data_IF_258171764695
#
_entry.id   IF_258171764695
#
_cell.length_a   1.000
_cell.length_b   1.000
_cell.length_c   1.000
_cell.angle_alpha   90.00
_cell.angle_beta   90.00
_cell.angle_gamma   90.00
#
_symmetry.space_group_name_H-M   'P 1'
#
loop_
_entity.id
_entity.type
_entity.pdbx_description
1 polymer ?
#
# COMPACT_ATOMS: atom_id res chain seq x y z
N UNK A 1 39.86 46.77 -27.87
CA UNK A 1 38.43 46.24 -28.16
C UNK A 1 38.10 44.90 -28.11
N UNK A 2 38.76 43.77 -28.99
CA UNK A 2 38.43 42.40 -29.00
C UNK A 2 38.43 41.72 -27.60
N UNK A 3 39.53 42.09 -26.84
CA UNK A 3 40.00 41.11 -25.84
C UNK A 3 38.63 41.29 -25.12
N UNK A 4 38.25 42.61 -24.44
CA UNK A 4 36.72 43.01 -24.02
C UNK A 4 35.66 42.34 -23.98
N UNK A 5 34.94 42.22 -25.64
CA UNK A 5 34.61 41.30 -25.87
C UNK A 5 34.43 39.79 -25.86
N UNK A 6 35.52 39.04 -25.51
CA UNK A 6 36.00 37.67 -25.38
C UNK A 6 36.10 37.93 -24.07
N UNK A 7 36.39 38.72 -23.31
CA UNK A 7 36.24 38.29 -21.78
C UNK A 7 34.37 38.46 -21.34
N UNK A 8 33.95 39.11 -22.01
CA UNK A 8 32.45 39.27 -21.45
C UNK A 8 31.34 38.46 -22.10
N UNK A 9 31.55 37.43 -23.06
CA UNK A 9 31.14 36.43 -23.44
C UNK A 9 31.55 35.16 -22.76
N UNK A 10 33.11 35.08 -22.44
CA UNK A 10 33.16 33.72 -21.61
C UNK A 10 32.50 34.08 -20.07
N UNK A 11 32.40 35.56 -19.24
CA UNK A 11 31.30 35.84 -18.24
C UNK A 11 30.04 35.73 -18.18
N UNK A 12 29.71 35.47 -19.81
CA UNK A 12 27.96 35.30 -19.67
C UNK A 12 27.81 33.77 -19.83
N UNK A 13 28.03 33.14 -20.40
CA UNK A 13 28.85 31.87 -20.84
C UNK A 13 29.00 31.17 -19.57
N UNK A 14 29.63 31.28 -18.64
CA UNK A 14 29.95 30.66 -17.76
C UNK A 14 28.60 30.99 -16.71
N UNK A 15 28.29 32.07 -16.28
CA UNK A 15 26.70 32.56 -15.73
C UNK A 15 25.99 31.63 -16.04
N UNK A 16 25.43 31.70 -17.52
CA UNK A 16 24.32 30.61 -17.98
C UNK A 16 24.35 29.32 -17.55
N UNK A 17 25.72 28.68 -17.81
CA UNK A 17 26.23 27.07 -17.19
C UNK A 17 26.05 26.87 -15.88
N UNK A 18 26.49 28.29 -14.99
CA UNK A 18 26.06 27.73 -13.53
C UNK A 18 24.55 27.92 -13.01
N UNK A 19 24.23 28.83 -13.71
CA UNK A 19 22.46 28.86 -13.53
C UNK A 19 21.79 27.63 -14.00
N UNK A 20 22.36 27.23 -15.28
CA UNK A 20 21.49 26.08 -15.96
C UNK A 20 21.86 24.56 -14.79
N UNK A 21 23.15 24.50 -13.98
CA UNK A 21 23.69 23.29 -13.28
C UNK A 21 22.88 23.62 -11.96
N UNK A 22 22.73 25.00 -11.61
CA UNK A 22 21.97 25.29 -10.44
C UNK A 22 20.50 25.01 -10.48
N UNK A 23 19.74 25.08 -11.43
CA UNK A 23 18.30 25.40 -12.06
C UNK A 23 18.17 23.34 -12.00
N UNK A 24 19.44 22.49 -12.67
CA UNK A 24 19.56 21.43 -12.76
C UNK A 24 19.27 20.58 -11.14
N UNK A 25 19.88 20.97 -10.43
CA UNK A 25 19.92 20.76 -9.18
C UNK A 25 18.53 20.78 -8.33
N UNK A 26 18.88 22.07 -8.25
CA UNK A 26 17.05 22.31 -7.20
C UNK A 26 15.91 21.58 -8.25
N UNK A 27 15.83 21.16 -9.52
CA UNK A 27 15.13 20.40 -9.99
C UNK A 27 15.10 19.11 -9.69
N UNK A 28 16.19 18.38 -9.57
CA UNK A 28 16.60 17.18 -9.16
C UNK A 28 16.32 16.88 -7.33
N UNK A 29 16.81 17.88 -6.77
CA UNK A 29 15.99 17.47 -5.00
C UNK A 29 14.58 17.97 -5.08
N UNK A 30 14.07 18.29 -5.87
CA UNK A 30 12.39 18.75 -5.65
C UNK A 30 11.53 17.29 -6.29
N UNK A 31 12.17 16.43 -7.29
CA UNK A 31 11.70 15.51 -7.81
C UNK A 31 12.44 14.39 -7.22
N UNK A 32 13.16 14.37 -5.90
CA UNK A 32 13.60 13.69 -5.22
C UNK A 32 13.18 13.48 -3.90
N UNK A 33 12.09 14.72 -3.83
CA UNK A 33 11.59 15.20 -2.38
C UNK A 33 9.97 14.43 -3.17
N UNK A 34 9.52 14.89 -3.94
CA UNK A 34 8.01 14.30 -3.99
C UNK A 34 8.03 12.61 -4.50
N UNK A 35 9.56 12.13 -5.01
CA UNK A 35 9.36 10.87 -4.84
C UNK A 35 9.30 10.17 -3.58
N UNK A 36 9.89 10.51 -2.58
CA UNK A 36 10.27 10.23 -1.29
C UNK A 36 8.67 10.15 -1.09
N UNK A 37 8.02 11.18 -0.86
CA UNK A 37 6.59 11.45 -0.38
C UNK A 37 5.31 10.83 -1.31
N UNK A 38 5.78 10.67 -2.58
CA UNK A 38 5.13 9.59 -3.12
C UNK A 38 5.01 8.10 -2.92
N UNK A 39 6.51 7.89 -2.57
CA UNK A 39 6.64 6.26 -1.61
C UNK A 39 6.47 6.59 -0.60
N UNK A 40 6.63 6.94 0.29
CA UNK A 40 6.01 7.48 1.50
C UNK A 40 4.27 7.26 1.72
N UNK A 41 3.45 7.33 0.51
CA UNK A 41 2.16 7.54 0.41
C UNK A 41 1.59 5.97 0.47
N UNK A 42 2.50 5.27 -0.52
CA UNK A 42 2.44 3.72 -0.63
C UNK A 42 2.58 3.26 0.40
N UNK A 43 3.40 3.07 1.19
CA UNK A 43 4.43 2.01 2.44
C UNK A 43 4.47 3.37 3.54
N UNK A 44 3.02 2.89 4.47
CA UNK A 44 3.01 3.80 5.92
C UNK A 44 4.21 3.28 7.10
N UNK A 45 4.06 3.45 8.24
CA UNK A 45 4.89 2.49 8.99
C UNK A 45 3.85 1.97 9.97
N UNK A 46 2.42 2.03 10.02
CA UNK A 46 1.44 1.11 10.47
C UNK A 46 1.18 0.14 9.64
N UNK A 47 1.33 0.34 8.58
CA UNK A 47 0.87 -0.79 7.54
C UNK A 47 1.66 -2.60 7.43
N UNK A 48 0.39 -3.80 7.50
CA UNK A 48 0.81 -5.05 8.09
C UNK A 48 1.88 -4.95 6.33
N UNK A 49 2.61 -6.06 6.68
CA UNK A 49 3.38 -6.24 5.17
C UNK A 49 3.86 -8.26 5.39
N UNK A 50 3.74 -8.69 4.50
CA UNK A 50 4.00 -10.04 4.39
C UNK A 50 5.15 -10.04 3.05
N UNK A 51 6.16 -10.87 3.85
CA UNK A 51 6.95 -11.46 2.57
C UNK A 51 8.54 -10.79 2.81
N UNK A 52 9.53 -10.92 2.67
CA UNK A 52 10.68 -10.45 2.86
C UNK A 52 10.76 -8.72 3.07
N UNK A 53 11.66 -8.88 4.47
CA UNK A 53 12.11 -7.23 4.40
C UNK A 53 12.90 -6.42 3.50
N UNK A 54 13.40 -7.47 2.75
CA UNK A 54 14.54 -6.53 1.50
C UNK A 54 13.79 -6.65 -0.07
N UNK A 55 13.02 -7.32 -0.01
CA UNK A 55 12.34 -7.04 -1.08
C UNK A 55 12.39 -5.56 -1.83
N UNK A 56 12.77 -5.80 -3.03
CA UNK A 56 12.72 -4.27 -4.05
C UNK A 56 11.49 -4.29 -5.18
N UNK A 57 10.81 -5.71 -4.95
CA UNK A 57 8.90 -5.60 -5.57
C UNK A 57 8.25 -5.29 -4.23
N UNK A 58 7.38 -4.13 -4.57
CA UNK A 58 6.09 -3.87 -3.48
C UNK A 58 4.70 -4.14 -4.12
N UNK A 59 3.89 -5.27 -3.62
CA UNK A 59 2.33 -5.43 -3.82
C UNK A 59 1.95 -4.31 -3.04
N UNK A 60 1.43 -3.28 -3.13
CA UNK A 60 0.47 -2.10 -1.99
C UNK A 60 -0.82 -2.75 -2.59
N UNK A 61 -1.65 -3.14 -1.58
CA UNK A 61 -2.75 -3.40 -1.89
C UNK A 61 -3.88 -2.71 -1.08
N UNK A 62 -4.87 -1.84 -1.69
CA UNK A 62 -5.66 -0.96 -0.73
C UNK A 62 -7.00 -2.13 -0.92
N UNK A 63 -7.19 -2.73 0.43
CA UNK A 63 -7.71 -3.42 0.57
C UNK A 63 -9.23 -2.54 1.37
N UNK A 64 -10.76 -3.72 1.14
CA UNK A 64 -11.88 -3.37 1.97
C UNK A 64 -12.21 -5.29 2.45
N UNK A 65 -11.89 -5.46 4.11
CA UNK A 65 -11.91 -6.73 4.48
C UNK A 65 -13.76 -6.81 4.35
N UNK A 66 -14.88 -6.25 3.82
CA UNK A 66 -15.74 -6.57 3.28
C UNK A 66 -15.96 -6.51 1.65
N UNK A 67 -14.93 -6.43 1.04
CA UNK A 67 -14.94 -6.95 -0.52
C UNK A 67 -14.89 -8.53 -0.65
N UNK A 68 -15.76 -8.97 -1.57
CA UNK A 68 -15.87 -10.05 -2.30
C UNK A 68 -14.32 -10.02 -3.23
N UNK A 69 -14.57 -9.11 -3.97
CA UNK A 69 -13.19 -8.82 -4.72
C UNK A 69 -11.86 -9.28 -4.15
N UNK A 70 -11.31 -8.80 -3.11
CA UNK A 70 -10.46 -8.90 -2.05
C UNK A 70 -10.16 -10.17 -1.15
N UNK A 71 -10.96 -10.83 -1.18
CA UNK A 71 -11.30 -12.39 -0.44
C UNK A 71 -10.69 -12.59 -1.87
N UNK A 72 -10.61 -12.74 -3.22
CA UNK A 72 -10.67 -13.56 -4.17
C UNK A 72 -8.96 -13.38 -4.57
N UNK A 73 -9.07 -12.32 -4.46
CA UNK A 73 -7.52 -11.84 -5.00
C UNK A 73 -6.66 -12.57 -3.67
N UNK A 74 -6.88 -12.23 -2.59
CA UNK A 74 -6.21 -12.62 -1.31
C UNK A 74 -4.82 -13.95 -1.71
N UNK A 75 -5.51 -14.55 -1.94
CA UNK A 75 -4.83 -16.29 -2.27
C UNK A 75 -4.42 -16.04 -3.56
N UNK A 76 -4.64 -15.08 -4.75
CA UNK A 76 -3.53 -14.41 -5.90
C UNK A 76 -2.61 -14.35 -5.51
N UNK A 77 -2.33 -13.03 -4.59
CA UNK A 77 -0.71 -12.37 -4.26
C UNK A 77 -0.29 -12.91 -3.35
N UNK A 78 -0.80 -14.07 -2.81
CA UNK A 78 -0.10 -14.97 -1.65
C UNK A 78 0.70 -16.20 -3.17
N UNK A 79 0.37 -16.50 -3.93
CA UNK A 79 1.19 -17.54 -4.80
C UNK A 79 2.36 -16.34 -5.37
N UNK A 80 2.00 -15.22 -5.55
CA UNK A 80 3.20 -14.54 -6.43
C UNK A 80 4.38 -14.15 -5.05
N UNK A 81 4.31 -14.14 -3.68
CA UNK A 81 4.92 -14.03 -2.53
C UNK A 81 5.59 -15.70 -2.47
N UNK A 82 5.08 -16.95 -2.55
CA UNK A 82 5.70 -18.05 -2.60
C UNK A 82 6.33 -18.46 -3.84
N UNK A 83 5.86 -17.95 -5.01
CA UNK A 83 7.03 -17.77 -5.99
C UNK A 83 8.00 -17.15 -6.36
N UNK A 84 8.63 -16.28 -6.02
CA UNK A 84 9.16 -14.93 -5.58
C UNK A 84 9.48 -14.73 -3.90
N UNK A 85 9.86 -16.00 -3.09
CA UNK A 85 9.89 -15.63 -1.49
C UNK A 85 10.86 -14.52 -0.89
N UNK A 86 11.87 -14.00 -2.03
CA UNK A 86 12.81 -13.31 -1.19
C UNK A 86 12.62 -11.69 -2.23
N UNK A 87 11.85 -11.97 -3.07
CA UNK A 87 11.52 -10.78 -3.69
C UNK A 87 10.54 -9.78 -4.10
N UNK A 88 9.55 -10.82 -3.78
CA UNK A 88 8.30 -9.60 -2.82
C UNK A 88 7.70 -9.66 -1.99
N UNK A 89 7.24 -8.11 -1.44
CA UNK A 89 6.74 -8.02 -0.60
C UNK A 89 5.41 -7.41 -0.99
N UNK A 90 4.33 -8.28 0.33
CA UNK A 90 2.68 -7.30 0.13
C UNK A 90 2.58 -6.47 1.31
N UNK A 91 2.11 -5.02 0.96
CA UNK A 91 2.12 -3.98 1.90
C UNK A 91 0.27 -4.07 1.86
N UNK A 92 -0.16 -4.18 2.87
CA UNK A 92 -2.00 -4.09 3.07
C UNK A 92 -2.32 -2.67 3.70
N UNK A 93 -3.24 -1.45 2.88
CA UNK A 93 -3.55 -0.69 2.95
C UNK A 93 -5.09 -0.42 2.96
N UNK A 94 -6.02 -0.05 3.74
CA UNK A 94 -7.55 0.09 4.24
C UNK A 94 -7.52 1.56 3.21
N UNK A 95 -9.08 0.92 2.75
CA UNK A 95 -9.68 1.21 1.92
C UNK A 95 -11.61 0.90 2.01
N UNK A 96 -11.91 1.30 3.54
CA UNK A 96 -13.24 0.73 3.89
C UNK A 96 -14.48 1.37 3.05
N UNK A 97 -15.07 0.81 2.00
CA UNK A 97 -15.92 1.62 1.06
C UNK A 97 -17.43 0.73 1.30
N UNK A 98 -17.14 0.07 1.55
CA UNK A 98 -18.98 -1.06 2.12
C UNK A 98 -19.05 -0.38 3.60
N UNK A 99 -20.45 -0.68 3.42
CA UNK A 99 -21.04 0.06 4.80
C UNK A 99 -20.54 -1.12 6.12
N UNK A 100 -20.14 -0.42 6.98
CA UNK A 100 -19.85 -1.20 8.31
C UNK A 100 -18.47 -1.81 8.01
N UNK A 101 -17.58 -1.38 6.84
CA UNK A 101 -16.24 -1.88 6.53
C UNK A 101 -15.43 -1.35 7.32
N UNK A 102 -15.39 0.03 7.73
CA UNK A 102 -14.54 0.19 9.15
C UNK A 102 -14.81 -0.07 10.72
N UNK A 103 -15.45 -0.88 10.93
CA UNK A 103 -15.83 -1.48 12.09
C UNK A 103 -14.76 -3.08 11.92
N UNK A 104 -14.84 -3.97 10.74
CA UNK A 104 -13.57 -4.70 10.39
C UNK A 104 -12.16 -4.91 10.76
N UNK A 105 -12.17 -3.78 10.09
CA UNK A 105 -10.93 -2.53 9.73
C UNK A 105 -10.47 -2.61 11.31
N UNK A 106 -10.79 -2.17 12.21
CA UNK A 106 -11.13 -1.86 13.90
C UNK A 106 -10.72 -2.99 14.26
N UNK A 107 -11.20 -3.94 14.03
CA UNK A 107 -11.02 -5.67 14.30
C UNK A 107 -9.65 -5.76 13.82
N UNK A 108 -8.75 -5.89 12.85
CA UNK A 108 -7.43 -6.06 12.21
C UNK A 108 -7.02 -5.31 12.82
N UNK A 109 -7.17 -4.12 12.96
CA UNK A 109 -6.08 -3.17 13.47
C UNK A 109 -5.74 -4.05 15.34
N UNK A 110 -7.31 -3.54 15.86
CA UNK A 110 -6.81 -4.33 16.92
C UNK A 110 -5.83 -6.01 17.57
N UNK A 111 -6.39 -7.11 15.85
CA UNK A 111 -5.87 -7.83 15.96
C UNK A 111 -4.26 -7.86 15.74
N UNK A 112 -3.99 -6.98 14.79
CA UNK A 112 -2.53 -6.29 14.72
C UNK A 112 -1.99 -6.32 16.08
N UNK A 113 -2.12 -5.63 17.19
CA UNK A 113 -1.53 -5.14 18.45
C UNK A 113 -1.56 -6.54 19.44
N UNK A 114 -2.64 -7.42 18.50
CA UNK A 114 -2.03 -8.94 19.65
C UNK A 114 -1.42 -9.80 18.69
N UNK A 115 -0.61 -9.51 17.38
CA UNK A 115 -0.04 -10.29 16.28
C UNK A 115 -0.08 -11.19 15.64
N UNK A 116 -1.65 -10.86 15.59
CA UNK A 116 -2.78 -12.02 15.18
C UNK A 116 -3.28 -11.57 13.33
N UNK A 117 -2.60 -10.55 13.11
CA UNK A 117 -3.51 -9.88 11.50
C UNK A 117 -3.46 -10.81 10.80
N UNK A 118 -2.34 -11.28 9.93
CA UNK A 118 -2.76 -12.16 9.49
C UNK A 118 -3.37 -12.97 9.14
N UNK A 119 -3.92 -13.92 10.52
CA UNK A 119 -5.14 -14.69 11.16
C UNK A 119 -6.01 -14.16 10.71
N UNK A 120 -6.50 -13.38 11.59
CA UNK A 120 -7.74 -12.94 11.49
C UNK A 120 -8.04 -12.37 10.02
N UNK A 121 -7.36 -11.78 9.41
CA UNK A 121 -7.64 -11.06 7.90
C UNK A 121 -8.08 -12.60 6.93
N UNK A 122 -6.93 -13.42 7.24
CA UNK A 122 -7.43 -15.16 6.74
C UNK A 122 -8.89 -15.85 6.99
N UNK A 123 -8.62 -15.54 7.61
CA UNK A 123 -10.36 -16.21 8.85
C UNK A 123 -11.26 -14.72 8.57
N UNK A 124 -11.33 -14.03 8.19
CA UNK A 124 -12.26 -12.89 7.43
C UNK A 124 -12.48 -13.01 6.24
N UNK A 125 -11.68 -13.57 5.66
CA UNK A 125 -12.17 -13.31 3.85
C UNK A 125 -12.57 -14.70 4.19
N UNK A 126 -11.54 -15.70 4.63
CA UNK A 126 -12.57 -17.30 4.02
C UNK A 126 -14.01 -17.59 4.77
N UNK A 127 -14.19 -16.94 5.16
CA UNK A 127 -15.81 -16.84 6.22
C UNK A 127 -16.70 -15.55 5.88
N UNK A 128 -15.96 -14.88 4.67
CA UNK A 128 -16.59 -13.57 4.34
C UNK A 128 -18.50 -13.71 4.24
N UNK A 129 -18.93 -14.55 3.60
CA UNK A 129 -20.56 -14.71 3.62
C UNK A 129 -21.13 -14.73 4.38
N UNK A 130 -20.44 -15.81 5.54
CA UNK A 130 -21.05 -15.31 7.02
C UNK A 130 -21.32 -13.81 8.16
N UNK A 131 -20.17 -12.93 7.62
CA UNK A 131 -20.49 -12.22 8.39
C UNK A 131 -20.98 -10.45 7.62
N UNK A 132 -20.76 -11.29 6.16
CA UNK A 132 -21.17 -9.74 5.18
C UNK A 132 -23.20 -10.19 4.58
N UNK A 133 -23.64 -9.34 4.49
CA UNK A 133 -25.12 -9.41 3.86
C UNK A 133 -25.42 -8.84 3.14
N UNK A 134 -25.38 -8.86 1.79
CA UNK A 134 -26.18 -7.39 1.11
C UNK A 134 -25.35 -6.06 0.92
N UNK A 135 -23.71 -6.74 0.72
CA UNK A 135 -22.64 -5.51 0.93
C UNK A 135 -22.78 -5.13 2.44
N UNK A 136 -23.67 -5.71 3.44
CA UNK A 136 -23.28 -5.35 5.08
C UNK A 136 -22.63 -5.72 5.56
N UNK A 137 -21.72 -5.12 6.93
CA UNK A 137 -21.21 -6.04 7.66
C UNK A 137 -22.39 -6.33 8.90
N UNK A 138 -21.90 -7.74 9.34
CA UNK A 138 -22.51 -7.79 10.71
C UNK A 138 -21.62 -8.12 11.36
N UNK A 139 -21.43 -7.19 12.50
CA UNK A 139 -20.37 -7.46 13.65
C UNK A 139 -20.39 -8.24 14.23
N UNK A 140 -21.44 -8.93 15.23
CA UNK A 140 -21.94 -10.26 15.92
C UNK A 140 -20.98 -11.34 15.27
N UNK A 141 -21.06 -11.54 14.16
CA UNK A 141 -20.67 -12.88 13.11
C UNK A 141 -19.02 -12.81 13.24
N UNK A 142 -18.76 -11.72 13.27
CA UNK A 142 -16.93 -11.49 13.18
C UNK A 142 -16.60 -12.16 14.82
N UNK A 143 -17.67 -11.56 15.60
CA UNK A 143 -16.93 -11.79 17.10
C UNK A 143 -17.18 -13.30 17.10
N UNK A 144 -17.83 -14.02 16.69
CA UNK A 144 -17.94 -15.35 16.87
C UNK A 144 -17.12 -15.83 16.34
N UNK A 145 -16.31 -15.27 15.29
CA UNK A 145 -15.15 -16.32 14.08
C UNK A 145 -13.81 -15.76 14.88
N UNK A 146 -12.95 -14.67 15.83
CA UNK A 146 -12.34 -14.59 16.28
C UNK A 146 -11.60 -15.42 16.86
N UNK A 147 -12.38 -16.30 17.96
CA UNK A 147 -11.31 -17.21 18.94
C UNK A 147 -10.81 -18.73 18.09
N UNK A 148 -11.06 -18.49 16.81
CA UNK A 148 -10.80 -19.65 16.32
C UNK A 148 -9.59 -19.55 15.71
N UNK A 149 -8.88 -18.03 16.09
CA UNK A 149 -7.45 -17.76 15.72
C UNK A 149 -6.86 -17.54 17.27
N UNK A 150 -7.18 -17.52 18.12
CA UNK A 150 -6.91 -17.36 19.14
C UNK A 150 -6.35 -15.81 19.87
N UNK A 151 -7.26 -14.98 19.19
CA UNK A 151 -7.84 -13.54 19.87
C UNK A 151 -8.33 -13.59 21.25
N UNK A 152 -7.74 -12.62 22.18
CA UNK A 152 -8.52 -12.36 23.68
C UNK A 152 -9.35 -11.42 23.17
N UNK A 153 -10.60 -11.67 23.17
CA UNK A 153 -11.94 -10.77 22.54
C UNK A 153 -12.12 -9.52 23.85
N UNK A 154 -11.84 -9.95 25.02
CA UNK A 154 -11.72 -8.91 25.66
C UNK A 154 -10.88 -7.51 25.56
N UNK A 155 -9.56 -8.12 25.27
CA UNK A 155 -8.23 -7.07 24.57
C UNK A 155 -8.69 -6.59 23.46
N UNK A 156 -9.21 -7.35 22.31
CA UNK A 156 -9.58 -6.62 21.52
C UNK A 156 -10.38 -5.89 21.32
N UNK A 157 -11.71 -5.76 22.16
CA UNK A 157 -12.28 -4.42 22.14
C UNK A 157 -11.92 -3.39 22.91
N UNK A 158 -11.14 -3.41 23.72
CA UNK A 158 -10.18 -2.44 23.88
C UNK A 158 -9.45 -1.53 22.92
N UNK A 159 -8.62 -2.70 22.54
CA UNK A 159 -7.47 -2.40 21.83
C UNK A 159 -8.64 -1.39 20.17
N UNK A 160 -9.42 -2.03 19.85
CA UNK A 160 -10.51 -1.44 18.90
C UNK A 160 -10.89 0.36 19.01
N UNK A 161 -11.02 0.72 20.35
CA UNK A 161 -10.91 1.95 20.96
C UNK A 161 -9.88 2.84 20.80
N UNK A 162 -8.52 2.29 20.91
CA UNK A 162 -8.01 3.36 20.25
C UNK A 162 -7.57 4.21 19.35
N UNK A 163 -7.35 5.32 19.65
CA UNK A 163 -7.27 6.44 18.92
C UNK A 163 -5.99 6.47 17.71
N UNK A 164 -5.36 5.32 17.97
CA UNK A 164 -4.51 5.03 17.22
C UNK A 164 -4.86 4.39 15.89
N UNK A 165 -6.11 3.37 16.23
CA UNK A 165 -7.04 2.80 14.89
C UNK A 165 -7.42 3.67 14.16
N UNK A 166 -8.29 4.57 14.76
CA UNK A 166 -9.02 5.57 13.57
C UNK A 166 -7.64 6.46 13.11
N UNK A 167 -6.91 6.97 13.50
CA UNK A 167 -5.90 7.47 12.83
C UNK A 167 -5.61 6.55 11.68
N UNK A 168 -5.01 5.56 12.16
CA UNK A 168 -4.75 4.94 10.57
C UNK A 168 -5.66 4.45 9.38
N UNK A 169 -6.95 4.48 9.79
CA UNK A 169 -8.24 4.54 9.05
C UNK A 169 -8.09 6.08 7.92
N UNK A 170 -8.45 6.67 8.92
CA UNK A 170 -8.14 8.39 7.88
C UNK A 170 -7.00 8.42 7.30
N UNK A 171 -6.07 8.05 7.53
CA UNK A 171 -4.38 8.33 6.66
C UNK A 171 -4.66 7.30 5.54
N UNK A 172 -5.34 6.10 5.81
CA UNK A 172 -5.17 5.32 4.42
C UNK A 172 -6.58 5.72 3.57
N UNK A 173 -7.42 6.36 4.01
CA UNK A 173 -8.55 6.86 3.11
C UNK A 173 -7.84 8.23 2.54
N UNK A 174 -6.87 8.80 3.11
CA UNK A 174 -6.28 10.19 2.62
C UNK A 174 -5.92 9.54 1.71
N UNK A 175 -5.04 8.80 1.79
CA UNK A 175 -3.78 8.21 1.01
C UNK A 175 -4.46 7.48 -0.41
N UNK A 176 -5.58 6.79 -0.40
CA UNK A 176 -6.25 5.93 -1.53
C UNK A 176 -7.05 7.55 -1.99
N UNK A 177 -7.72 8.39 -1.46
CA UNK A 177 -8.26 9.42 -2.12
C UNK A 177 -7.15 10.03 -3.13
N UNK A 178 -5.74 10.68 -2.33
CA UNK A 178 -4.67 10.99 -3.39
C UNK A 178 -4.32 10.18 -4.27
N UNK A 179 -3.93 8.92 -4.43
CA UNK A 179 -4.05 7.70 -5.13
C UNK A 179 -4.83 7.41 -6.46
N UNK A 180 -6.04 8.08 -5.99
CA UNK A 180 -7.30 7.72 -6.81
C UNK A 180 -7.69 6.63 -7.01
N UNK A 181 -7.62 5.34 -5.70
CA UNK A 181 -7.86 4.27 -5.61
C UNK A 181 -9.65 4.79 -5.59
N UNK A 182 -10.36 4.42 -6.19
CA UNK A 182 -12.06 4.16 -6.46
C UNK A 182 -12.92 2.86 -6.28
N UNK A 183 -12.26 1.87 -5.75
CA UNK A 183 -12.40 0.52 -5.95
C UNK A 183 -11.62 -0.32 -5.30
N UNK A 184 -12.14 -1.29 -4.58
CA UNK A 184 -10.96 -2.72 -3.73
C UNK A 184 -11.34 -3.72 -4.89
N UNK A 185 -10.42 -4.28 -4.84
CA UNK A 185 -8.98 -3.85 -4.37
C UNK A 185 -8.17 -3.40 -4.85
N UNK A 186 -7.65 -2.03 -4.73
CA UNK A 186 -6.64 -1.31 -5.50
C UNK A 186 -5.44 -1.56 -5.60
N UNK A 187 -4.79 -2.12 -6.58
CA UNK A 187 -3.14 -2.39 -6.58
C UNK A 187 -2.46 -1.72 -6.93
N UNK A 188 -1.15 -1.75 -6.71
CA UNK A 188 -0.03 -0.72 -7.21
C UNK A 188 1.23 -1.96 -6.84
N UNK A 189 1.84 -1.94 -7.97
CA UNK A 189 3.37 -2.60 -8.07
C UNK A 189 4.54 -1.92 -8.48
N UNK A 190 5.43 -1.30 -6.84
CA UNK A 190 6.61 -0.45 -7.35
C UNK A 190 6.12 0.76 -7.99
N UNK A 191 4.86 1.25 -7.33
CA UNK A 191 3.70 2.70 -7.51
C UNK A 191 3.23 2.56 -8.84
N UNK A 192 3.28 1.79 -9.95
CA UNK A 192 2.75 1.17 -11.24
C UNK A 192 1.09 1.06 -10.66
N UNK A 193 -0.05 1.75 -11.05
CA UNK A 193 -1.03 1.16 -10.79
C UNK A 193 -1.29 0.02 -11.99
N UNK A 194 -2.53 -0.76 -10.88
CA UNK A 194 -2.91 -2.25 -11.83
C UNK A 194 -4.10 -1.74 -12.92
N UNK A 195 -3.41 -1.18 -14.32
CA UNK A 195 -4.97 -0.92 -15.02
C UNK A 195 -4.10 -1.70 -16.59
N UNK A 196 -5.18 -2.18 -17.24
CA UNK A 196 -6.57 -2.61 -16.75
C UNK A 196 -6.46 -3.51 -15.54
N UNK A 197 -7.70 -3.47 -14.64
CA UNK A 197 -7.43 -4.56 -13.55
C UNK A 197 -8.12 -6.01 -14.11
N UNK A 198 -7.59 -7.19 -13.68
CA UNK A 198 -7.28 -8.58 -13.55
C UNK A 198 -6.43 -9.47 -12.72
N UNK A 199 -6.62 -10.75 -12.73
CA UNK A 199 -5.46 -11.75 -12.04
C UNK A 199 -4.31 -11.56 -13.55
N UNK A 200 -4.63 -12.13 -14.51
CA UNK A 200 -3.26 -11.79 -15.91
C UNK A 200 -2.40 -10.46 -15.86
N UNK A 201 -3.61 -9.13 -15.50
CA UNK A 201 -2.62 -8.12 -15.32
C UNK A 201 -1.59 -7.84 -14.44
N UNK A 202 -2.15 -7.99 -13.09
CA UNK A 202 -1.40 -8.37 -11.85
C UNK A 202 0.07 -9.12 -12.17
N UNK A 203 -0.58 -10.40 -12.60
CA UNK A 203 0.86 -11.51 -12.84
C UNK A 203 1.87 -10.89 -13.67
N UNK A 204 1.09 -9.96 -15.06
CA UNK A 204 2.13 -9.45 -15.99
C UNK A 204 3.04 -8.58 -15.68
N UNK A 205 2.48 -7.71 -14.85
CA UNK A 205 2.95 -6.41 -13.81
C UNK A 205 3.95 -6.91 -12.77
N UNK A 206 3.73 -7.92 -11.93
CA UNK A 206 4.24 -8.52 -10.63
C UNK A 206 5.83 -8.32 -11.56
N UNK A 207 5.55 -9.64 -12.75
CA UNK A 207 6.68 -10.44 -13.32
C UNK A 207 7.48 -9.04 -14.18
N UNK A 208 7.03 -8.52 -14.54
CA UNK A 208 7.89 -7.08 -15.00
C UNK A 208 8.42 -6.75 -14.21
N UNK A 209 8.43 -6.10 -13.13
CA UNK A 209 8.88 -5.46 -11.94
C UNK A 209 10.06 -6.26 -11.41
N UNK A 210 9.69 -7.97 -10.78
CA UNK A 210 10.83 -8.71 -10.70
C UNK A 210 11.83 -8.72 -11.86
N UNK A 211 11.65 -8.84 -12.91
CA UNK A 211 12.68 -8.96 -13.72
C UNK A 211 13.54 -7.59 -13.96
N UNK A 212 12.81 -6.42 -13.71
CA UNK A 212 13.49 -5.52 -13.54
C UNK A 212 14.53 -5.24 -12.64
N UNK A 213 13.93 -5.72 -11.63
CA UNK A 213 14.42 -5.27 -10.01
C UNK A 213 16.04 -6.47 -9.99
N UNK A 214 15.39 -7.43 -10.46
CA UNK A 214 16.34 -8.47 -10.05
C UNK A 214 16.81 -9.43 -11.43
N UNK A 215 17.65 -8.44 -12.06
CA UNK A 215 17.89 -9.07 -13.62
C UNK A 215 19.14 -10.05 -13.57
N UNK A 216 18.79 -11.06 -14.39
CA UNK A 216 19.96 -12.25 -14.27
C UNK A 216 21.33 -11.50 -14.60
#
# INVERSE_FOLDING_TARGET
>A
KRLIFAGSCIVVVAGFLFAAAWFKGRRAEQLGFLAQEYASTFVRPHSPVLGAKDAKVFIVEFTDPACETCAVFSPIVKRFLAAHPEKIQLVVRYAPFHDGSSGAVRVLEAAKMQGKFWEALDLLYQNQQVWTQHHQVLPERIWQLLPQVGIDLQRLEMDMGDPRVTAVIEQDLADAQALGVRKTPGFFVNGKPLEPFGERQLAALVEAEVRAQYPD
#
